data_IF_490370122956
#
_entry.id   IF_490370122956
#
_cell.length_a   1.000
_cell.length_b   1.000
_cell.length_c   1.000
_cell.angle_alpha   90.00
_cell.angle_beta   90.00
_cell.angle_gamma   90.00
#
_symmetry.space_group_name_H-M   'P 1'
#
loop_
_entity.id
_entity.type
_entity.pdbx_description
1 polymer ?
#
# COMPACT_ATOMS: atom_id res chain seq x y z
N UNK A 1 -7.08 -14.35 -0.14
CA UNK A 1 -7.57 -13.24 -0.27
C UNK A 1 -6.01 -11.93 -0.51
N UNK A 2 -5.78 -12.60 1.00
CA UNK A 2 -4.40 -11.76 0.60
C UNK A 2 -2.47 -12.05 0.39
N UNK A 3 -2.22 -13.15 -0.18
CA UNK A 3 -1.28 -13.22 -1.32
C UNK A 3 -1.36 -12.04 -2.65
N UNK A 4 -2.25 -12.05 -3.17
CA UNK A 4 -2.27 -11.06 -4.27
C UNK A 4 -1.87 -9.63 -4.38
N UNK A 5 -1.62 -9.09 -3.05
CA UNK A 5 -1.31 -7.28 -2.80
C UNK A 5 0.22 -7.44 -3.79
N UNK A 6 1.28 -8.89 -3.48
CA UNK A 6 2.52 -8.05 -3.77
C UNK A 6 2.58 -9.64 -4.95
N UNK A 7 1.98 -10.48 -4.84
CA UNK A 7 2.35 -11.32 -6.28
C UNK A 7 2.26 -10.74 -7.53
N UNK A 8 3.51 -10.69 -7.91
CA UNK A 8 4.23 -10.60 -9.36
C UNK A 8 5.72 -11.18 -8.95
N UNK A 9 6.10 -11.39 -8.41
CA UNK A 9 7.49 -11.90 -8.16
C UNK A 9 7.75 -12.89 -7.76
N UNK A 10 8.06 -14.21 -8.57
CA UNK A 10 8.11 -16.09 -8.56
C UNK A 10 9.22 -16.40 -7.48
N UNK A 11 9.54 -15.39 -6.15
CA UNK A 11 10.02 -15.84 -4.99
C UNK A 11 9.34 -15.90 -3.80
N UNK A 12 8.31 -15.65 -3.92
CA UNK A 12 7.61 -15.06 -2.83
C UNK A 12 6.51 -16.61 -2.23
N UNK A 13 6.81 -16.93 -3.19
CA UNK A 13 5.46 -18.76 -3.19
C UNK A 13 5.36 -19.62 -2.19
N UNK A 14 7.23 -19.53 -1.52
CA UNK A 14 7.06 -21.17 -0.92
C UNK A 14 6.81 -20.31 0.85
N UNK A 15 6.41 -19.62 1.32
CA UNK A 15 6.35 -19.17 2.78
C UNK A 15 5.19 -18.66 3.49
N UNK A 16 3.96 -19.40 3.55
CA UNK A 16 2.36 -19.00 3.79
C UNK A 16 2.80 -18.92 5.13
N UNK A 17 2.75 -17.64 5.83
CA UNK A 17 2.27 -17.43 7.32
C UNK A 17 1.85 -15.83 7.01
N UNK A 18 0.55 -15.73 7.88
CA UNK A 18 -0.11 -14.38 7.54
C UNK A 18 0.40 -13.07 7.84
N UNK A 19 0.04 -11.85 7.79
CA UNK A 19 1.13 -10.84 8.12
C UNK A 19 0.46 -9.92 8.82
N UNK A 20 0.50 -9.11 9.78
CA UNK A 20 -0.04 -8.33 10.31
C UNK A 20 -0.31 -6.61 9.09
N UNK A 21 -1.64 -6.30 9.52
CA UNK A 21 -1.99 -4.89 8.74
C UNK A 21 -2.66 -4.32 9.00
N UNK A 22 -2.54 -2.81 8.65
CA UNK A 22 -3.97 -1.50 9.54
C UNK A 22 -3.93 -0.86 7.16
N UNK A 23 -5.67 -0.82 7.22
CA UNK A 23 -6.26 -0.25 6.36
C UNK A 23 -6.53 1.28 6.47
N UNK A 24 -7.01 2.19 5.68
CA UNK A 24 -6.97 4.17 5.92
C UNK A 24 -7.76 3.82 4.40
N UNK A 25 -9.08 4.37 4.88
CA UNK A 25 -9.32 4.55 3.51
C UNK A 25 -10.13 6.58 3.30
N UNK A 26 -9.57 7.05 2.05
CA UNK A 26 -9.57 8.49 2.17
C UNK A 26 -10.82 8.64 1.23
N UNK A 27 -11.58 10.09 1.39
CA UNK A 27 -12.46 10.33 0.75
C UNK A 27 -12.01 11.50 -0.43
N UNK A 28 -13.21 11.44 -1.87
CA UNK A 28 -12.67 12.24 -3.01
C UNK A 28 -12.65 13.76 -2.98
N UNK A 29 -12.47 14.21 -1.93
CA UNK A 29 -13.28 16.18 -1.63
C UNK A 29 -11.44 17.38 -2.51
N UNK A 30 -10.05 16.59 -2.36
CA UNK A 30 -8.95 16.77 -2.98
C UNK A 30 -7.97 16.25 -3.27
N UNK A 31 -6.62 16.89 -3.21
CA UNK A 31 -5.30 15.74 -3.07
C UNK A 31 -5.19 15.58 -2.00
N UNK A 32 -5.58 14.01 -1.27
CA UNK A 32 -5.30 13.69 -0.10
C UNK A 32 -3.78 13.46 0.37
N UNK A 33 -2.80 13.81 0.88
CA UNK A 33 -2.23 13.86 1.68
C UNK A 33 -1.65 12.31 2.01
N UNK A 34 -0.87 11.50 1.58
CA UNK A 34 -0.67 10.46 3.18
C UNK A 34 1.02 10.61 3.80
N UNK A 35 1.02 9.84 4.62
CA UNK A 35 2.35 10.19 5.85
C UNK A 35 2.67 8.36 6.07
N UNK A 36 4.43 8.90 6.13
CA UNK A 36 4.52 7.32 6.34
C UNK A 36 4.35 6.77 7.99
N UNK A 37 3.72 5.28 7.86
CA UNK A 37 3.71 4.49 9.17
C UNK A 37 4.40 4.53 10.47
N UNK A 38 5.55 4.12 9.51
CA UNK A 38 6.68 4.08 10.45
C UNK A 38 8.05 4.88 9.76
N UNK A 39 8.74 4.59 10.65
CA UNK A 39 10.70 5.05 10.61
C UNK A 39 11.50 4.36 9.73
N UNK A 40 12.09 4.24 9.07
CA UNK A 40 12.82 3.43 8.29
C UNK A 40 13.28 3.98 7.03
N UNK A 41 14.15 3.21 6.39
CA UNK A 41 15.18 3.66 5.02
C UNK A 41 14.23 2.76 3.47
N UNK A 42 13.95 4.01 3.18
CA UNK A 42 13.03 3.35 1.84
C UNK A 42 14.00 2.33 0.61
N UNK A 43 13.45 1.13 0.69
CA UNK A 43 14.07 0.43 -0.63
C UNK A 43 14.08 0.39 -1.93
N UNK A 44 13.14 0.04 -2.00
CA UNK A 44 12.11 0.26 -3.44
C UNK A 44 10.55 0.95 -3.99
N UNK A 45 10.33 1.27 -4.62
CA UNK A 45 9.24 1.39 -5.29
C UNK A 45 8.46 0.47 -6.61
N UNK A 46 7.49 -0.07 -6.53
CA UNK A 46 6.84 -1.05 -7.29
C UNK A 46 5.38 -0.33 -8.03
N UNK A 47 5.47 -0.13 -9.16
CA UNK A 47 4.34 0.28 -9.79
C UNK A 47 3.72 -0.54 -10.17
N UNK A 48 2.33 -1.11 -9.94
CA UNK A 48 1.40 -1.96 -10.19
C UNK A 48 0.05 -1.67 -11.18
N UNK A 49 0.03 -2.15 -12.46
CA UNK A 49 -0.75 -1.32 -12.92
C UNK A 49 -2.27 -1.87 -12.54
N UNK A 50 -3.71 -1.45 -13.17
CA UNK A 50 -4.40 -1.90 -12.98
C UNK A 50 -6.09 -1.22 -12.81
N UNK A 51 -7.15 -1.41 -12.65
CA UNK A 51 -8.76 -0.82 -12.64
C UNK A 51 -8.34 -0.05 -11.62
N UNK A 52 -9.97 0.63 -11.69
CA UNK A 52 -10.01 1.46 -10.69
C UNK A 52 -11.55 1.46 -10.07
N UNK A 53 -11.62 0.33 -9.95
CA UNK A 53 -12.61 0.28 -8.62
C UNK A 53 -13.03 0.86 -7.74
N UNK A 54 -14.24 1.26 -7.42
CA UNK A 54 -14.58 2.41 -6.11
C UNK A 54 -14.43 1.15 -4.86
N UNK A 55 -13.82 2.40 -3.62
CA UNK A 55 -13.67 1.80 -2.93
C UNK A 55 -14.48 1.94 -1.24
N UNK A 56 -15.65 2.39 -2.09
CA UNK A 56 -17.21 2.15 -1.58
C UNK A 56 -16.95 0.89 -0.73
N UNK A 57 -17.65 1.10 0.58
CA UNK A 57 -17.94 -0.62 1.59
C UNK A 57 -18.66 -1.39 0.62
N UNK A 58 -19.45 -1.32 -0.07
CA UNK A 58 -20.32 -2.22 -1.33
C UNK A 58 -19.29 -2.84 -2.12
N UNK A 59 -18.56 -2.06 -2.43
CA UNK A 59 -17.52 -2.56 -3.63
C UNK A 59 -16.47 -3.49 -2.64
N UNK A 60 -15.94 -2.92 -1.31
CA UNK A 60 -15.28 -3.70 -0.48
C UNK A 60 -15.47 -4.86 -0.32
N UNK A 61 -16.72 -5.00 0.05
CA UNK A 61 -17.24 -6.29 0.58
C UNK A 61 -17.57 -7.37 -0.35
N UNK A 62 -17.48 -7.05 -1.73
CA UNK A 62 -18.14 -7.82 -3.07
C UNK A 62 -17.10 -8.82 -2.96
N UNK A 63 -18.10 -9.70 -3.64
CA UNK A 63 -17.02 -11.11 -3.76
C UNK A 63 -16.83 -11.00 -5.61
N UNK A 64 -17.28 -10.00 -6.59
CA UNK A 64 -17.03 -10.04 -7.68
C UNK A 64 -16.10 -8.87 -8.35
N UNK A 65 -15.17 -8.38 -7.05
CA UNK A 65 -14.47 -7.61 -7.42
C UNK A 65 -13.07 -7.20 -6.31
N UNK A 66 -11.84 -7.80 -6.53
CA UNK A 66 -10.92 -7.56 -5.40
C UNK A 66 -10.36 -5.80 -5.57
N UNK A 67 -10.88 -5.26 -4.82
CA UNK A 67 -10.07 -3.62 -5.04
C UNK A 67 -8.90 -3.41 -4.80
N UNK A 68 -8.65 -4.03 -3.66
CA UNK A 68 -7.19 -4.26 -3.15
C UNK A 68 -6.10 -4.67 -4.08
N UNK A 69 -6.32 -5.62 -4.67
CA UNK A 69 -5.56 -6.52 -5.77
C UNK A 69 -5.51 -6.53 -7.45
N UNK A 70 -6.99 -5.65 -7.45
CA UNK A 70 -6.97 -5.33 -8.93
C UNK A 70 -6.98 -3.87 -9.08
N UNK A 71 -7.22 -3.42 -8.26
CA UNK A 71 -6.68 -1.60 -8.29
C UNK A 71 -5.01 -1.75 -9.03
N UNK A 72 -4.79 -0.34 -9.61
CA UNK A 72 -3.78 0.46 -9.76
C UNK A 72 -3.31 0.49 -8.61
N UNK A 73 -2.32 0.41 -8.32
CA UNK A 73 -1.43 0.55 -6.70
C UNK A 73 -0.03 0.91 -7.04
N UNK A 74 0.74 1.49 -6.12
CA UNK A 74 2.35 1.12 -5.94
C UNK A 74 2.57 1.44 -4.35
N UNK A 75 3.48 -0.01 -4.40
CA UNK A 75 3.93 -0.54 -3.50
C UNK A 75 5.23 0.33 -2.80
N UNK A 76 5.51 0.65 -1.79
CA UNK A 76 6.66 1.12 -1.33
C UNK A 76 7.50 0.26 -0.16
N UNK A 77 8.66 -0.54 0.17
CA UNK A 77 9.12 -1.19 0.79
C UNK A 77 9.94 -0.59 1.46
N UNK A 78 9.74 -0.66 2.88
CA UNK A 78 10.59 0.26 3.98
C UNK A 78 11.06 -0.83 5.14
N UNK A 79 12.51 -0.58 4.83
CA UNK A 79 13.41 -1.28 5.97
C UNK A 79 13.47 -0.43 7.40
N UNK A 80 12.93 -1.48 8.66
CA UNK A 80 12.65 -0.61 9.92
C UNK A 80 13.40 -1.47 10.61
N UNK A 81 13.85 -0.47 11.97
CA UNK A 81 15.07 -1.27 12.86
C UNK A 81 13.83 -2.49 13.65
N UNK A 82 12.28 -1.94 13.96
CA UNK A 82 11.51 -2.81 14.77
C UNK A 82 10.57 -3.77 14.44
N UNK A 83 10.50 -3.19 13.22
CA UNK A 83 9.42 -4.63 12.20
C UNK A 83 9.72 -5.12 11.39
N UNK A 84 10.86 -5.09 11.23
CA UNK A 84 12.06 -5.66 9.59
C UNK A 84 11.05 -4.98 8.53
N UNK A 85 10.73 -5.64 7.41
CA UNK A 85 10.22 -5.07 6.15
C UNK A 85 8.50 -4.27 6.33
N UNK A 86 8.23 -3.00 5.68
CA UNK A 86 6.94 -3.01 5.93
C UNK A 86 6.77 -2.52 4.30
N UNK A 87 5.73 -3.09 3.89
CA UNK A 87 5.14 -2.88 2.74
C UNK A 87 3.96 -1.62 3.07
N UNK A 88 4.27 -0.44 2.17
CA UNK A 88 3.32 0.26 2.03
C UNK A 88 2.53 0.64 0.71
N UNK A 89 1.28 0.36 0.79
CA UNK A 89 0.77 0.11 -0.43
C UNK A 89 -0.25 0.82 -1.18
N UNK A 90 -0.08 1.87 -1.42
CA UNK A 90 -0.92 3.31 -1.96
C UNK A 90 -1.72 2.21 -3.20
N UNK A 91 -3.28 2.90 -3.05
CA UNK A 91 -4.14 2.08 -3.95
C UNK A 91 -4.71 2.88 -4.52
N UNK A 92 -5.28 3.52 -5.34
CA UNK A 92 -5.97 4.43 -6.62
C UNK A 92 -7.20 3.57 -6.53
N UNK A 93 -8.17 4.37 -6.41
CA UNK A 93 -9.72 4.21 -6.66
C UNK A 93 -10.10 4.85 -7.80
N UNK A 94 -11.85 4.80 -7.99
CA UNK A 94 -12.34 5.40 -9.19
C UNK A 94 -12.09 6.68 -9.37
N UNK A 95 -11.69 7.39 -10.56
CA UNK A 95 -11.24 8.92 -11.09
C UNK A 95 -9.66 9.71 -10.37
N UNK A 96 -8.91 8.13 -9.77
CA UNK A 96 -7.74 9.05 -9.12
C UNK A 96 -7.13 9.02 -10.23
N UNK A 97 -6.45 10.37 -10.60
CA UNK A 97 -5.72 10.78 -11.33
C UNK A 97 -3.91 10.16 -11.28
N UNK A 98 -3.51 10.23 -9.88
CA UNK A 98 -2.21 10.03 -10.12
C UNK A 98 -1.74 9.27 -8.51
N UNK A 99 -0.82 8.17 -8.20
CA UNK A 99 -0.26 8.11 -7.28
C UNK A 99 1.38 8.38 -7.06
N UNK A 100 1.15 9.57 -6.20
CA UNK A 100 2.84 9.96 -6.58
C UNK A 100 3.47 10.09 -4.95
N UNK A 101 4.61 9.40 -4.64
CA UNK A 101 5.26 9.51 -3.32
C UNK A 101 5.84 10.62 -3.56
N UNK A 102 6.66 11.60 -2.59
CA UNK A 102 7.21 12.35 -2.09
C UNK A 102 8.88 12.30 -2.36
N UNK A 103 8.88 10.96 -1.41
CA UNK A 103 10.53 10.24 -1.21
C UNK A 103 10.68 9.44 -2.48
N UNK A 104 11.98 9.03 -2.39
CA UNK A 104 12.84 8.40 -3.44
C UNK A 104 13.45 7.00 -2.76
N UNK A 105 13.92 5.62 -3.57
CA UNK A 105 14.20 4.72 -3.28
C UNK A 105 15.78 5.22 -2.10
N UNK A 106 15.89 4.79 -1.38
CA UNK A 106 17.34 5.36 -0.79
C UNK A 106 17.19 6.24 0.84
N UNK A 107 15.86 7.15 0.39
CA UNK A 107 15.14 7.97 1.35
C UNK A 107 15.43 7.50 2.81
N UNK A 108 15.62 8.02 4.16
CA UNK A 108 15.25 8.10 5.46
C UNK A 108 13.57 8.55 5.62
N UNK A 109 12.82 8.32 6.49
CA UNK A 109 11.74 8.85 6.28
C UNK A 109 11.57 8.37 8.14
N UNK A 110 10.74 9.30 9.25
CA UNK A 110 9.91 9.49 10.20
C UNK A 110 8.99 9.05 10.07
N UNK A 111 8.22 8.36 10.64
CA UNK A 111 6.46 8.43 11.24
C UNK A 111 5.89 9.37 11.08
N UNK A 112 5.29 9.45 10.51
CA UNK A 112 4.13 10.95 10.50
C UNK A 112 4.75 11.70 9.23
N UNK A 113 5.98 11.60 8.89
CA UNK A 113 6.74 12.63 7.64
C UNK A 113 5.50 12.50 6.38
N UNK A 114 5.63 13.20 5.68
CA UNK A 114 5.09 13.51 4.64
C UNK A 114 4.83 12.83 3.65
N UNK A 115 4.44 11.19 2.79
CA UNK A 115 5.10 10.44 2.06
C UNK A 115 4.57 10.60 0.92
N UNK A 116 3.20 11.38 0.50
CA UNK A 116 2.63 11.50 -0.85
C UNK A 116 1.62 11.90 -0.78
N UNK A 117 0.58 11.38 -2.17
CA UNK A 117 -0.44 11.91 -2.20
C UNK A 117 -1.58 10.99 -3.50
N UNK A 118 -2.36 11.53 -3.10
CA UNK A 118 -3.13 10.73 -4.25
C UNK A 118 -3.71 12.39 -5.17
N UNK A 119 -4.00 12.12 -6.62
CA UNK A 119 -4.81 12.94 -7.01
C UNK A 119 -6.08 12.81 -7.44
N UNK A 120 -6.92 13.80 -7.37
CA UNK A 120 -8.58 13.97 -7.18
C UNK A 120 -9.36 12.34 -7.31
N UNK A 121 -9.77 11.78 -6.78
CA UNK A 121 -10.64 10.78 -6.75
C UNK A 121 -10.85 10.00 -5.49
N UNK A 122 -11.72 8.67 -5.08
CA UNK A 122 -11.47 7.98 -3.99
C UNK A 122 -9.77 7.03 -4.34
N UNK A 123 -9.20 6.65 -2.97
CA UNK A 123 -7.99 6.10 -2.59
C UNK A 123 -8.23 5.14 -1.38
N UNK A 124 -7.31 4.31 -1.37
CA UNK A 124 -6.85 3.38 0.25
C UNK A 124 -5.51 3.29 0.35
N UNK A 125 -5.11 2.91 1.47
CA UNK A 125 -3.38 2.30 1.95
C UNK A 125 -3.60 1.37 2.41
N UNK A 126 -2.86 0.66 2.44
CA UNK A 126 -2.56 -0.57 3.21
C UNK A 126 -0.88 -0.69 3.45
N UNK A 127 -1.01 -1.01 5.07
CA UNK A 127 0.29 -1.46 5.79
C UNK A 127 0.47 -2.68 6.13
N UNK A 128 1.28 -3.32 5.34
CA UNK A 128 1.49 -5.02 5.44
C UNK A 128 2.98 -4.84 6.25
N UNK A 129 3.25 -5.79 7.60
CA UNK A 129 4.15 -5.76 8.40
C UNK A 129 4.55 -6.97 8.41
N UNK A 130 6.24 -7.48 7.77
CA UNK A 130 6.73 -8.76 8.01
C UNK A 130 6.54 -9.36 9.81
N UNK A 131 6.30 -10.15 9.31
CA UNK A 131 5.95 -11.07 10.64
C UNK A 131 7.54 -11.63 11.47
N UNK A 132 7.21 -10.65 12.41
CA UNK A 132 8.41 -10.85 13.39
C UNK A 132 8.18 -11.94 14.24
N UNK A 133 9.20 -13.35 14.04
CA UNK A 133 9.19 -14.24 14.29
C UNK A 133 9.24 -14.70 15.96
N UNK A 134 7.94 -15.01 16.96
CA UNK A 134 8.17 -15.26 17.94
C UNK A 134 9.28 -16.61 18.32
N UNK A 135 10.40 -16.27 19.14
CA UNK A 135 10.86 -17.39 19.60
C UNK A 135 10.16 -18.52 20.51
#
# INVERSE_FOLDING_TARGET
MYLGLIQNNPETENNKKEPDFGIQIQRPKDYHRFHSPVSGTIEKFVKIPGCLYTVNPIAVNSKYCNVFTENKREVSIISTAHFGKVAFVAIGATMVGSITFSKKAGDHVKKGDEYGYFSFGGSTVICVFEKVGTM
#
